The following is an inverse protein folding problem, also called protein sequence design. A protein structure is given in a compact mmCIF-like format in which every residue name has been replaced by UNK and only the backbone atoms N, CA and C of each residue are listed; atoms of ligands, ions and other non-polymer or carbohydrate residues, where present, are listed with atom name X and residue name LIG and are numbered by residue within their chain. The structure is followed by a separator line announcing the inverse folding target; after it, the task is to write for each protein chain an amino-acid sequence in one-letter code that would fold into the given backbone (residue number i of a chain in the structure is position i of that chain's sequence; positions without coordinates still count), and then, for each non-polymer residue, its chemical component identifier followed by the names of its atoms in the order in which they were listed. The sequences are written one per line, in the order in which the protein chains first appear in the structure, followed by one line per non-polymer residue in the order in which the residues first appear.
data_IF_606870231327
#
_entry.id   IF_606870231327
#
_cell.length_a   1.000
_cell.length_b   1.000
_cell.length_c   1.000
_cell.angle_alpha   90.00
_cell.angle_beta   90.00
_cell.angle_gamma   90.00
#
_symmetry.space_group_name_H-M   'P 1'
#
loop_
_entity.id
_entity.type
_entity.pdbx_description
1 polymer ?
#
# COMPACT_ATOMS: atom_id res chain seq x y z
N UNK A 1 28.22 9.37 -10.59
CA UNK A 1 27.82 8.01 -10.17
C UNK A 1 28.92 7.01 -10.60
N UNK A 2 29.58 6.54 -9.70
CA UNK A 2 30.76 5.64 -10.01
C UNK A 2 29.78 4.08 -9.93
N UNK A 3 30.22 3.35 -10.77
CA UNK A 3 29.73 2.09 -10.90
C UNK A 3 29.83 1.23 -9.76
N UNK A 4 29.15 0.23 -9.04
CA UNK A 4 29.47 -0.26 -7.74
C UNK A 4 30.08 -1.50 -8.41
N UNK A 5 30.56 -2.01 -8.94
CA UNK A 5 32.07 -2.92 -9.49
C UNK A 5 33.28 -2.32 -9.39
N UNK A 6 33.04 -1.17 -9.32
CA UNK A 6 34.87 0.17 -9.04
C UNK A 6 35.06 -0.33 -7.82
N UNK A 7 34.28 -0.57 -6.63
CA UNK A 7 34.55 -0.80 -5.20
C UNK A 7 34.72 -1.81 -4.91
N UNK A 8 36.17 -1.90 -3.84
CA UNK A 8 36.72 -2.86 -2.85
C UNK A 8 35.49 -3.47 -2.32
N UNK A 9 35.79 -4.91 -1.86
CA UNK A 9 34.43 -5.48 -0.80
C UNK A 9 34.91 -4.53 0.64
N UNK A 10 36.08 -3.97 0.82
CA UNK A 10 35.93 -2.96 2.18
C UNK A 10 35.34 -1.87 2.05
N UNK A 11 35.72 -1.49 1.08
CA UNK A 11 34.97 0.41 0.47
C UNK A 11 33.63 0.10 0.66
N UNK A 12 32.93 -0.86 -0.07
CA UNK A 12 31.32 -1.31 0.11
C UNK A 12 30.97 -1.46 1.14
N UNK A 13 31.52 -2.15 1.66
CA UNK A 13 30.95 -2.25 3.62
C UNK A 13 31.22 -1.40 4.59
N UNK A 14 31.99 -0.04 4.05
CA UNK A 14 31.91 1.15 4.72
C UNK A 14 31.01 2.00 4.13
N UNK A 15 30.39 1.91 3.36
CA UNK A 15 29.58 2.27 2.23
C UNK A 15 28.24 1.80 2.99
N UNK A 16 27.77 0.81 3.02
CA UNK A 16 26.39 -0.01 3.66
C UNK A 16 26.78 0.02 4.97
N UNK A 17 27.61 0.58 5.50
CA UNK A 17 27.64 1.07 7.08
C UNK A 17 27.58 1.90 7.38
N UNK A 18 27.63 3.12 6.57
CA UNK A 18 27.58 4.83 6.46
C UNK A 18 26.30 4.83 5.78
N UNK A 19 25.70 4.57 4.97
CA UNK A 19 23.98 4.31 4.73
C UNK A 19 22.85 3.36 5.57
N UNK A 20 23.95 3.20 6.41
CA UNK A 20 22.93 2.31 7.67
C UNK A 20 22.18 0.78 6.73
N UNK A 21 22.59 0.29 6.35
CA UNK A 21 22.10 -1.12 5.29
C UNK A 21 22.24 -1.94 5.94
N UNK A 22 23.42 -1.82 7.22
CA UNK A 22 23.15 -2.96 7.99
C UNK A 22 22.33 -2.84 9.14
N UNK A 23 21.68 -1.90 9.26
CA UNK A 23 20.23 -1.53 10.36
C UNK A 23 19.26 -2.83 9.82
N UNK A 24 18.93 -3.18 10.41
CA UNK A 24 17.62 -4.18 10.04
C UNK A 24 15.92 -3.08 9.99
N UNK A 25 15.71 -2.93 8.79
CA UNK A 25 14.52 -1.85 8.63
C UNK A 25 13.33 -2.76 9.80
N UNK A 26 12.97 -1.12 10.46
CA UNK A 26 12.10 -1.12 11.32
C UNK A 26 10.95 -2.24 11.17
N UNK A 27 10.26 -3.06 12.22
CA UNK A 27 9.54 -3.97 11.82
C UNK A 27 7.94 -3.51 11.33
N UNK A 28 7.37 -3.81 10.17
CA UNK A 28 6.12 -3.39 9.70
C UNK A 28 5.22 -3.17 10.87
N UNK A 29 4.55 -2.94 11.70
CA UNK A 29 3.79 -2.83 12.55
C UNK A 29 2.74 -3.13 11.74
N UNK A 30 2.00 -3.88 12.13
CA UNK A 30 0.57 -3.46 11.64
C UNK A 30 -0.33 -2.21 12.75
N UNK A 31 -0.58 -1.30 12.30
CA UNK A 31 -1.53 -0.33 13.12
C UNK A 31 -2.57 -0.55 12.82
N UNK A 32 -3.42 -1.08 14.23
CA UNK A 32 -4.43 -1.70 14.60
C UNK A 32 -5.33 -0.52 13.86
N UNK A 33 -6.35 -0.56 13.01
CA UNK A 33 -7.57 0.49 12.76
C UNK A 33 -8.40 0.23 14.42
N UNK A 34 -8.62 1.59 14.41
CA UNK A 34 -9.20 1.85 15.55
C UNK A 34 -10.90 1.34 15.41
N UNK A 35 -11.22 0.85 16.16
CA UNK A 35 -12.77 0.53 16.14
C UNK A 35 -13.84 1.01 15.36
N UNK A 36 -13.99 2.62 15.63
CA UNK A 36 -14.54 3.61 15.19
C UNK A 36 -13.68 4.03 13.58
N UNK A 37 -12.63 3.75 13.43
CA UNK A 37 -12.20 3.53 11.98
C UNK A 37 -12.74 2.00 11.54
N UNK A 38 -12.89 1.37 11.50
CA UNK A 38 -13.25 -0.19 11.14
C UNK A 38 -14.47 0.20 11.08
N UNK A 39 -15.40 0.86 11.93
CA UNK A 39 -16.93 1.44 11.30
C UNK A 39 -17.09 2.20 9.77
N UNK A 40 -16.31 3.24 9.92
CA UNK A 40 -16.18 4.09 8.36
C UNK A 40 -15.91 3.18 7.54
N UNK A 41 -14.73 2.21 7.34
CA UNK A 41 -14.59 1.31 6.30
C UNK A 41 -15.48 0.81 5.84
N UNK A 42 -16.77 0.10 7.01
CA UNK A 42 -17.87 -1.00 6.55
C UNK A 42 -18.91 -0.26 5.36
N UNK A 43 -19.38 0.94 6.38
CA UNK A 43 -20.01 2.26 5.74
C UNK A 43 -19.86 2.17 4.38
N UNK A 44 -18.10 2.63 4.13
CA UNK A 44 -17.39 2.48 2.90
C UNK A 44 -17.61 2.23 1.69
N UNK A 45 -17.65 0.80 2.15
CA UNK A 45 -18.09 -0.44 1.87
C UNK A 45 -19.02 -0.26 1.17
N UNK A 46 -20.41 -0.83 2.14
CA UNK A 46 -21.57 -0.68 1.86
C UNK A 46 -22.20 0.78 0.75
N UNK A 47 -21.41 1.75 0.91
CA UNK A 47 -21.63 2.82 0.04
C UNK A 47 -21.37 1.94 -1.54
N UNK A 48 -20.06 1.97 -1.71
CA UNK A 48 -19.82 1.19 -2.45
C UNK A 48 -20.78 0.46 -3.42
N UNK A 49 -21.04 -0.79 -2.68
CA UNK A 49 -22.18 -1.84 -2.89
C UNK A 49 -23.34 -1.57 -3.43
N UNK A 50 -24.06 -0.50 -3.23
CA UNK A 50 -25.35 0.07 -3.31
C UNK A 50 -25.14 0.76 -4.83
N UNK A 51 -23.51 1.53 -4.91
CA UNK A 51 -23.83 2.35 -5.95
C UNK A 51 -23.68 1.59 -6.98
N UNK A 52 -22.90 0.42 -7.09
CA UNK A 52 -22.56 -0.91 -8.24
C UNK A 52 -23.87 -1.19 -8.39
N UNK A 53 -25.54 -1.42 -7.52
CA UNK A 53 -26.60 -2.07 -7.81
C UNK A 53 -27.07 -0.73 -8.79
N UNK A 54 -26.86 0.32 -8.40
CA UNK A 54 -27.66 1.61 -8.94
C UNK A 54 -27.16 1.68 -10.05
N UNK A 55 -25.87 1.47 -10.50
CA UNK A 55 -25.33 1.40 -11.46
C UNK A 55 -25.71 0.41 -12.73
N UNK A 56 -25.53 -1.07 -11.78
CA UNK A 56 -25.72 -2.02 -12.70
C UNK A 56 -27.45 -2.11 -12.92
N UNK A 57 -28.38 -1.46 -12.27
CA UNK A 57 -29.77 -1.31 -12.43
C UNK A 57 -30.36 -0.19 -13.08
N UNK A 58 -29.66 1.03 -13.81
CA UNK A 58 -29.31 1.91 -14.77
C UNK A 58 -29.40 1.50 -16.13
N UNK A 59 -28.24 0.30 -15.94
CA UNK A 59 -27.65 -0.02 -17.11
C UNK A 59 -29.02 -1.43 -17.85
N UNK A 60 -29.46 -2.45 -16.70
CA UNK A 60 -30.36 -3.09 -17.04
C UNK A 60 -31.79 -2.93 -17.47
N UNK A 61 -31.96 -1.36 -17.17
CA UNK A 61 -33.17 -0.39 -17.45
C UNK A 61 -33.00 0.63 -18.75
N UNK A 62 -31.64 0.43 -18.64
CA UNK A 62 -31.70 1.40 -20.10
C UNK A 62 -31.77 0.30 -21.26
N UNK A 63 -30.78 -0.90 -20.83
CA UNK A 63 -30.95 -1.96 -22.25
C UNK A 63 -32.75 -2.34 -22.62
N UNK A 64 -33.60 -2.13 -22.00
CA UNK A 64 -34.74 -2.66 -21.99
C UNK A 64 -35.48 -1.61 -22.36
N UNK A 65 -35.26 -0.37 -22.45
CA UNK A 65 -35.76 1.19 -23.23
C UNK A 65 -35.56 1.03 -24.29
#
# INVERSE_FOLDING_TARGET
MKDLDQYSPDELKALLADEGWDTPLAPVQRQQLKPWQQGVFWALRIYVVIMCIIVLWAFTSGVHA
#
